data_IF_189630607443
#
_entry.id   IF_189630607443
#
_cell.length_a   1.000
_cell.length_b   1.000
_cell.length_c   1.000
_cell.angle_alpha   90.00
_cell.angle_beta   90.00
_cell.angle_gamma   90.00
#
_symmetry.space_group_name_H-M   'P 1'
#
loop_
_entity.id
_entity.type
_entity.pdbx_description
1 polymer ?
#
# COMPACT_ATOMS: atom_id res chain seq x y z
N UNK A 1 -19.88 18.69 17.93
CA UNK A 1 -19.98 17.73 16.44
C UNK A 1 -19.62 16.63 15.57
N UNK A 2 -18.32 16.43 16.21
CA UNK A 2 -17.17 15.86 15.66
C UNK A 2 -18.02 14.28 16.02
N UNK A 3 -18.33 14.51 18.00
CA UNK A 3 -18.82 12.50 18.27
C UNK A 3 -20.09 12.35 17.22
N UNK A 4 -20.50 13.00 16.86
CA UNK A 4 -21.92 12.24 15.97
C UNK A 4 -21.28 12.04 14.47
N UNK A 5 -20.38 12.44 14.18
CA UNK A 5 -20.35 12.15 12.59
C UNK A 5 -19.31 10.49 12.94
N UNK A 6 -18.81 10.30 13.97
CA UNK A 6 -17.94 9.19 14.43
C UNK A 6 -19.14 7.51 14.50
N UNK A 7 -19.96 8.21 15.28
CA UNK A 7 -21.39 7.32 16.27
C UNK A 7 -22.30 7.24 14.82
N UNK A 8 -22.25 8.25 13.96
CA UNK A 8 -22.61 8.01 12.32
C UNK A 8 -21.87 6.49 11.56
N UNK A 9 -21.03 6.81 11.31
CA UNK A 9 -19.83 6.02 10.92
C UNK A 9 -20.08 4.77 11.26
N UNK A 10 -19.69 4.32 12.81
CA UNK A 10 -20.04 3.70 13.46
C UNK A 10 -21.37 2.63 13.52
N UNK A 11 -22.11 3.48 13.09
CA UNK A 11 -23.62 3.25 12.83
C UNK A 11 -24.26 2.57 11.87
N UNK A 12 -23.59 2.98 10.92
CA UNK A 12 -23.55 2.69 9.18
C UNK A 12 -22.60 1.52 9.15
N UNK A 13 -21.35 1.27 9.93
CA UNK A 13 -20.39 -0.04 9.91
C UNK A 13 -21.68 -1.25 10.39
N UNK A 14 -21.89 -1.01 11.41
CA UNK A 14 -23.45 -1.75 12.31
C UNK A 14 -23.90 -2.59 11.56
N UNK A 15 -24.80 -1.50 10.53
CA UNK A 15 -26.18 -1.75 9.69
C UNK A 15 -25.66 -2.84 8.59
N UNK A 16 -24.36 -1.89 7.87
CA UNK A 16 -23.45 -3.09 6.85
C UNK A 16 -23.04 -4.20 7.08
N UNK A 17 -22.61 -4.40 8.37
CA UNK A 17 -21.98 -5.97 9.38
C UNK A 17 -23.76 -6.58 9.15
N UNK A 18 -24.74 -5.83 9.95
CA UNK A 18 -25.83 -6.40 9.98
C UNK A 18 -26.21 -7.28 9.10
N UNK A 19 -26.85 -6.33 7.61
CA UNK A 19 -26.89 -6.43 6.15
C UNK A 19 -26.08 -8.27 5.83
N UNK A 20 -24.70 -7.93 6.21
CA UNK A 20 -23.98 -8.88 5.29
C UNK A 20 -24.30 -10.09 6.08
N UNK A 21 -24.25 -9.94 7.10
CA UNK A 21 -24.49 -10.96 8.36
C UNK A 21 -25.82 -12.20 7.60
N UNK A 22 -26.71 -11.02 7.80
CA UNK A 22 -28.23 -11.75 7.51
C UNK A 22 -28.06 -12.44 5.84
N UNK A 23 -27.13 -11.62 4.73
CA UNK A 23 -27.12 -12.21 3.56
C UNK A 23 -26.03 -13.48 3.67
N UNK A 24 -25.64 -13.62 4.42
CA UNK A 24 -24.99 -14.85 4.92
C UNK A 24 -25.90 -16.23 5.45
N UNK A 25 -26.34 -15.59 6.48
CA UNK A 25 -27.47 -16.62 6.88
C UNK A 25 -28.71 -17.03 6.07
N UNK A 26 -29.12 -16.33 5.55
CA UNK A 26 -30.17 -15.96 4.09
C UNK A 26 -29.20 -16.82 2.65
N UNK A 27 -28.42 -16.91 2.91
CA UNK A 27 -27.72 -17.74 1.25
C UNK A 27 -27.81 -19.20 1.23
N UNK A 28 -28.46 -19.83 0.19
CA UNK A 28 -28.40 -21.46 0.49
C UNK A 28 -27.40 -21.76 0.70
N UNK A 29 -27.01 -22.84 1.36
CA UNK A 29 -25.94 -23.61 1.63
C UNK A 29 -25.27 -24.18 0.31
N UNK A 30 -24.39 -23.64 -0.02
CA UNK A 30 -22.92 -23.71 -1.42
C UNK A 30 -22.57 -25.14 -0.06
N UNK A 31 -22.62 -26.44 -1.17
CA UNK A 31 -22.51 -27.23 -0.43
C UNK A 31 -21.16 -27.06 -0.21
N UNK A 32 -20.85 -28.35 1.09
CA UNK A 32 -19.33 -28.67 1.72
C UNK A 32 -18.36 -27.65 2.20
N UNK A 33 -18.41 -26.14 2.40
CA UNK A 33 -17.10 -25.83 2.50
C UNK A 33 -17.09 -25.86 3.92
N UNK A 34 -15.72 -26.50 4.28
CA UNK A 34 -15.19 -26.21 5.64
C UNK A 34 -15.07 -24.73 5.83
N UNK A 35 -15.44 -24.37 6.80
CA UNK A 35 -15.00 -23.00 7.63
C UNK A 35 -13.80 -23.24 8.31
N UNK A 36 -13.09 -22.01 8.54
CA UNK A 36 -11.80 -21.93 9.13
C UNK A 36 -11.82 -22.60 10.64
N UNK A 37 -12.92 -22.13 11.03
CA UNK A 37 -13.27 -23.22 12.31
C UNK A 37 -13.25 -24.36 12.39
N UNK A 38 -13.91 -25.08 11.84
CA UNK A 38 -13.93 -26.71 11.25
C UNK A 38 -12.71 -27.02 10.92
N UNK A 39 -11.46 -26.12 9.81
CA UNK A 39 -10.40 -26.83 9.71
C UNK A 39 -9.34 -27.07 10.84
N UNK A 40 -9.56 -27.13 11.89
CA UNK A 40 -9.43 -26.97 13.63
C UNK A 40 -8.10 -26.50 13.97
N UNK A 41 -7.30 -25.30 12.35
CA UNK A 41 -6.42 -24.75 12.67
C UNK A 41 -5.72 -24.29 14.26
N UNK A 42 -5.06 -24.46 14.66
CA UNK A 42 -4.24 -23.52 15.86
C UNK A 42 -3.17 -22.60 15.82
N UNK A 43 -2.80 -22.31 14.28
CA UNK A 43 -1.69 -21.53 14.05
C UNK A 43 -1.89 -21.06 12.89
N UNK A 44 -1.52 -19.55 12.03
CA UNK A 44 -1.42 -19.04 11.27
C UNK A 44 0.18 -18.60 11.24
N UNK A 45 0.62 -18.49 9.47
CA UNK A 45 1.81 -18.06 9.64
C UNK A 45 1.24 -17.67 8.25
N UNK A 46 1.48 -16.01 7.88
CA UNK A 46 1.33 -15.16 6.88
C UNK A 46 2.17 -14.29 6.41
N UNK A 47 2.67 -14.57 4.88
CA UNK A 47 3.92 -14.18 4.64
C UNK A 47 3.48 -13.32 4.04
N UNK A 48 4.70 -12.15 3.62
CA UNK A 48 4.23 -10.75 2.69
C UNK A 48 3.10 -10.06 3.68
N UNK A 49 2.73 -9.64 4.58
CA UNK A 49 1.86 -9.30 5.98
C UNK A 49 1.04 -7.98 5.45
N UNK A 50 2.05 -7.01 5.13
CA UNK A 50 2.32 -5.74 4.20
C UNK A 50 0.92 -6.14 3.63
N UNK A 51 0.60 -7.28 2.76
CA UNK A 51 -0.19 -7.29 1.78
C UNK A 51 -1.65 -6.61 2.32
N UNK A 52 -2.13 -7.05 3.99
CA UNK A 52 -3.19 -6.47 4.49
C UNK A 52 -3.43 -5.31 5.53
N UNK A 53 -2.04 -4.42 5.06
CA UNK A 53 -2.43 -3.05 5.63
C UNK A 53 -3.86 -2.02 5.60
N UNK A 54 -4.59 -2.54 4.81
CA UNK A 54 -5.61 -1.60 4.60
C UNK A 54 -6.87 -2.36 5.75
N UNK A 55 -6.56 -2.62 6.73
CA UNK A 55 -7.55 -2.71 7.61
C UNK A 55 -8.31 -1.41 8.07
N UNK A 56 -9.43 -1.09 8.23
CA UNK A 56 -10.21 -0.30 8.43
C UNK A 56 -9.97 -0.06 9.30
N UNK A 57 -10.02 1.81 9.89
CA UNK A 57 -9.61 2.32 11.01
C UNK A 57 -10.73 3.39 11.26
N UNK A 58 -11.36 3.43 12.27
CA UNK A 58 -12.41 4.31 12.66
C UNK A 58 -11.65 5.52 13.31
N UNK A 59 -11.61 6.95 13.12
CA UNK A 59 -10.98 7.89 13.42
C UNK A 59 -12.02 8.72 13.39
N UNK A 60 -11.99 9.80 14.61
CA UNK A 60 -12.03 11.35 13.95
C UNK A 60 -11.35 12.36 13.04
N UNK A 61 -10.10 11.82 12.76
CA UNK A 61 -9.15 12.68 12.18
C UNK A 61 -9.79 12.54 10.23
N UNK A 62 -10.05 13.80 9.91
CA UNK A 62 -10.37 14.02 8.48
C UNK A 62 -9.09 14.81 7.52
N UNK A 63 -8.98 14.44 6.21
CA UNK A 63 -8.07 14.85 5.46
C UNK A 63 -6.36 14.53 5.44
N UNK A 64 -6.33 13.45 6.54
CA UNK A 64 -4.96 13.15 6.71
C UNK A 64 -4.99 12.04 6.20
N UNK A 65 -3.61 11.96 4.96
CA UNK A 65 -2.80 10.89 4.01
C UNK A 65 -2.41 9.97 4.82
N UNK A 66 -2.82 8.59 4.35
CA UNK A 66 -2.17 7.52 4.80
C UNK A 66 -3.16 6.65 6.11
N UNK A 67 -3.90 6.82 6.25
CA UNK A 67 -5.38 6.61 7.21
C UNK A 67 -6.02 5.57 6.73
N UNK A 68 -6.45 4.36 6.67
CA UNK A 68 -7.29 3.41 5.61
C UNK A 68 -8.39 3.76 6.46
N UNK A 69 -9.70 4.25 5.30
CA UNK A 69 -10.92 4.79 6.08
C UNK A 69 -11.68 3.65 4.99
N UNK A 70 -11.18 3.03 3.97
CA UNK A 70 -12.35 2.30 3.45
C UNK A 70 -12.09 0.72 3.58
N UNK A 71 -13.34 0.06 3.88
CA UNK A 71 -12.45 -1.50 3.87
C UNK A 71 -12.12 -2.47 2.94
N UNK A 72 -11.26 -2.93 3.43
CA UNK A 72 -10.65 -4.05 2.11
C UNK A 72 -11.04 -5.96 3.04
N UNK A 73 -12.35 -6.49 2.46
CA UNK A 73 -12.05 -7.49 2.49
C UNK A 73 -11.33 -8.48 2.95
N UNK A 74 -10.16 -8.58 2.35
CA UNK A 74 -9.05 -10.02 2.49
C UNK A 74 -8.73 -9.26 4.20
N UNK A 75 -8.25 -8.10 4.60
CA UNK A 75 -7.68 -7.72 5.45
C UNK A 75 -9.01 -7.38 6.58
N UNK A 76 -10.11 -7.54 6.54
CA UNK A 76 -11.34 -7.54 7.78
C UNK A 76 -11.10 -9.24 7.97
N UNK A 77 -11.19 -9.95 6.53
CA UNK A 77 -11.16 -11.31 6.64
C UNK A 77 -10.04 -11.85 7.88
N UNK A 78 -9.29 -11.85 7.34
CA UNK A 78 -7.79 -12.03 7.65
C UNK A 78 -7.52 -11.46 9.40
N UNK A 79 -8.24 -10.32 10.16
CA UNK A 79 -8.22 -9.54 10.85
C UNK A 79 -9.21 -10.53 12.22
N UNK A 80 -10.24 -11.55 11.40
CA UNK A 80 -11.15 -12.04 12.24
C UNK A 80 -10.86 -13.52 12.43
N UNK A 81 -10.13 -13.58 11.20
CA UNK A 81 -9.09 -15.29 11.98
C UNK A 81 -7.93 -14.91 12.88
N UNK A 82 -7.45 -13.98 12.79
CA UNK A 82 -6.33 -13.43 13.98
C UNK A 82 -6.76 -13.82 14.96
N UNK A 83 -7.98 -12.70 15.35
CA UNK A 83 -9.05 -12.71 16.48
C UNK A 83 -9.40 -14.15 17.29
N UNK A 84 -10.07 -14.69 16.39
CA UNK A 84 -10.37 -16.19 16.78
C UNK A 84 -8.92 -17.08 17.15
N UNK A 85 -8.06 -17.23 16.65
CA UNK A 85 -6.68 -17.76 16.59
C UNK A 85 -6.35 -17.73 18.16
N UNK A 86 -6.09 -15.74 18.88
CA UNK A 86 -5.83 -15.29 19.74
C UNK A 86 -6.50 -15.58 21.01
N UNK A 87 -7.99 -15.64 21.09
CA UNK A 87 -8.76 -16.04 21.46
C UNK A 87 -8.51 -17.50 21.97
N UNK A 88 -8.14 -18.05 21.29
CA UNK A 88 -8.62 -20.24 21.72
C UNK A 88 -6.73 -20.47 22.02
N UNK A 89 -6.37 -19.54 21.48
CA UNK A 89 -4.41 -19.92 22.23
C UNK A 89 -3.54 -19.07 22.52
N UNK A 90 -4.45 -18.12 23.25
CA UNK A 90 -4.04 -17.00 24.58
C UNK A 90 -3.08 -16.38 23.46
N UNK A 91 -3.24 -15.50 22.45
CA UNK A 91 -2.21 -14.62 21.71
C UNK A 91 -1.31 -15.47 21.37
N UNK A 92 -1.03 -16.59 20.77
CA UNK A 92 0.14 -17.14 20.16
C UNK A 92 0.01 -18.01 19.24
N UNK A 93 -0.91 -18.08 18.42
CA UNK A 93 -1.19 -18.19 17.19
C UNK A 93 -1.05 -17.61 15.39
N UNK A 94 -0.67 -16.38 16.33
CA UNK A 94 -0.56 -15.82 14.70
C UNK A 94 0.57 -15.65 14.55
N UNK A 95 1.63 -15.59 13.13
CA UNK A 95 2.75 -15.26 12.73
C UNK A 95 2.91 -14.70 11.70
N UNK A 96 3.35 -13.24 11.25
CA UNK A 96 3.72 -12.50 10.55
C UNK A 96 4.73 -12.27 9.90
N UNK A 97 4.75 -12.72 8.70
CA UNK A 97 6.33 -12.23 7.73
C UNK A 97 6.69 -11.13 6.91
N UNK A 98 7.20 -9.98 7.12
CA UNK A 98 7.35 -8.99 6.09
C UNK A 98 8.34 -8.34 6.24
N UNK A 99 9.03 -7.61 4.84
CA UNK A 99 10.13 -7.01 4.80
C UNK A 99 9.94 -5.50 4.87
N UNK A 100 8.38 -5.20 4.87
CA UNK A 100 8.22 -3.70 4.60
C UNK A 100 7.06 -3.88 5.67
N UNK A 101 6.71 -3.93 7.09
CA UNK A 101 5.83 -3.60 8.05
C UNK A 101 5.17 -1.96 7.32
N UNK A 102 6.71 -1.00 7.28
CA UNK A 102 5.32 -0.08 7.23
C UNK A 102 5.97 0.42 5.78
N UNK A 103 5.04 1.15 4.87
CA UNK A 103 5.89 1.02 3.77
C UNK A 103 5.47 2.60 3.00
N UNK A 104 4.26 2.81 3.43
CA UNK A 104 3.28 4.18 2.78
C UNK A 104 3.11 5.20 4.06
N UNK A 105 2.61 4.43 5.07
CA UNK A 105 2.39 5.59 6.07
C UNK A 105 2.66 4.82 7.55
N UNK A 106 2.83 5.55 8.21
CA UNK A 106 2.98 5.23 10.30
C UNK A 106 2.32 4.79 10.93
N UNK A 107 0.90 4.60 10.64
CA UNK A 107 -0.29 4.40 10.79
C UNK A 107 -0.21 3.35 10.42
N UNK A 108 0.43 2.20 9.43
CA UNK A 108 0.35 0.80 8.78
C UNK A 108 0.87 -0.21 10.33
N UNK A 109 1.49 0.68 11.18
CA UNK A 109 2.18 0.20 12.32
C UNK A 109 1.30 -0.07 13.12
N UNK A 110 0.20 0.74 13.35
CA UNK A 110 -0.80 0.43 14.61
C UNK A 110 -1.35 -0.88 13.63
N UNK A 111 -1.87 -0.86 12.32
CA UNK A 111 -2.52 -2.04 11.96
C UNK A 111 -1.73 -3.11 12.23
N UNK A 112 -0.72 -3.28 11.94
CA UNK A 112 0.08 -4.32 12.24
C UNK A 112 0.41 -4.89 14.41
N UNK A 113 -0.37 -3.80 15.16
CA UNK A 113 -0.13 -3.82 16.29
C UNK A 113 -2.14 -4.23 16.34
N UNK A 114 -2.72 -3.94 16.07
CA UNK A 114 -4.19 -4.73 15.84
C UNK A 114 -4.12 -5.89 15.03
N UNK A 115 -3.41 -7.02 14.63
CA UNK A 115 -3.52 -7.95 14.32
C UNK A 115 -2.53 -9.11 15.14
N UNK A 116 -1.51 -8.13 15.77
CA UNK A 116 -1.12 -8.97 16.65
C UNK A 116 -0.50 -8.74 18.15
N UNK A 117 -1.08 -7.40 18.16
CA UNK A 117 -0.76 -6.91 19.91
C UNK A 117 -2.40 -6.26 20.68
N UNK A 118 -3.28 -6.36 19.86
CA UNK A 118 -4.73 -6.12 20.59
C UNK A 118 -4.94 -5.83 22.01
N UNK A 119 -4.78 -7.33 22.43
CA UNK A 119 -4.80 -7.22 23.69
C UNK A 119 -3.87 -5.80 24.85
N UNK A 120 -2.44 -5.59 24.17
CA UNK A 120 -1.91 -5.15 24.38
C UNK A 120 -2.49 -3.28 24.40
N UNK A 121 -2.69 -3.25 23.17
CA UNK A 121 -3.51 -1.96 22.71
C UNK A 121 -4.70 -1.29 23.90
N UNK A 122 -5.26 -2.26 24.26
CA UNK A 122 -6.21 -2.16 24.66
C UNK A 122 -6.16 -2.11 26.32
N UNK A 123 -5.09 -2.71 26.50
CA UNK A 123 -4.82 -2.67 28.51
C UNK A 123 -4.00 -1.19 28.81
N UNK A 124 -3.83 -0.81 27.18
CA UNK A 124 -2.85 0.76 27.65
C UNK A 124 -3.42 1.59 26.76
N UNK A 125 -4.72 1.38 26.62
CA UNK A 125 -6.08 2.68 26.49
C UNK A 125 -5.91 3.08 24.96
N UNK A 126 -4.58 2.46 24.06
CA UNK A 126 -4.67 2.50 22.48
C UNK A 126 -4.93 1.91 21.42
N UNK A 127 -6.34 1.01 22.26
CA UNK A 127 -7.27 0.09 21.35
C UNK A 127 -7.81 1.13 20.03
N UNK A 128 -7.85 2.32 20.61
CA UNK A 128 -9.06 3.35 19.24
C UNK A 128 -7.67 3.98 19.07
N UNK A 129 -7.66 4.22 17.19
CA UNK A 129 -6.75 4.82 16.93
C UNK A 129 -6.34 6.61 16.98
N UNK A 130 -7.32 7.18 17.48
CA UNK A 130 -6.99 8.50 17.99
C UNK A 130 -6.19 9.02 18.77
N UNK A 131 -6.42 8.10 19.56
CA UNK A 131 -5.50 7.55 21.51
C UNK A 131 -4.36 7.73 21.03
N UNK A 132 -3.77 6.15 20.06
CA UNK A 132 -2.69 5.69 19.48
C UNK A 132 -1.85 6.54 18.57
N UNK A 133 -2.62 7.35 18.06
CA UNK A 133 -2.45 8.82 17.42
C UNK A 133 -1.50 10.20 18.33
N UNK A 134 -2.01 10.15 18.87
CA UNK A 134 -2.24 11.50 19.60
C UNK A 134 -0.89 10.81 20.72
N UNK A 135 -0.84 9.77 21.04
CA UNK A 135 0.34 9.56 21.97
C UNK A 135 1.59 9.17 20.89
N UNK A 136 1.74 8.62 19.80
CA UNK A 136 2.90 8.25 19.00
C UNK A 136 3.09 9.07 17.30
N UNK A 137 1.96 9.40 17.33
CA UNK A 137 1.88 10.29 15.99
C UNK A 137 2.04 12.29 15.83
N UNK A 138 3.18 12.42 15.08
CA UNK A 138 3.22 13.66 14.81
C UNK A 138 2.27 14.08 13.51
N UNK A 139 1.47 15.12 13.11
CA UNK A 139 1.20 15.59 11.63
C UNK A 139 1.52 16.41 11.46
N UNK A 140 2.19 16.77 10.14
CA UNK A 140 3.05 17.25 9.53
C UNK A 140 2.28 17.72 8.23
N UNK A 141 1.77 19.23 8.17
CA UNK A 141 0.98 20.05 6.98
C UNK A 141 2.78 20.56 5.83
N UNK A 142 2.26 19.96 4.56
CA UNK A 142 3.31 20.04 3.85
C UNK A 142 2.43 21.29 2.23
N UNK A 143 3.08 21.87 1.72
CA UNK A 143 2.86 22.14 0.27
C UNK A 143 3.49 21.05 -0.47
N UNK A 144 2.29 20.66 -1.27
CA UNK A 144 3.62 19.56 -2.19
C UNK A 144 2.73 19.73 -3.86
N UNK A 145 3.82 19.55 -5.07
CA UNK A 145 3.38 19.94 -5.80
C UNK A 145 2.16 18.45 -6.20
N UNK A 146 1.17 19.09 -6.95
CA UNK A 146 0.07 18.17 -7.37
C UNK A 146 0.18 17.20 -8.76
N UNK A 147 0.09 15.77 -8.16
CA UNK A 147 -0.04 14.82 -8.98
C UNK A 147 0.37 14.84 -10.31
N UNK A 148 -0.68 15.83 -10.88
CA UNK A 148 -0.66 16.22 -12.79
C UNK A 148 0.19 17.37 -12.69
N UNK A 149 1.19 17.23 -12.14
CA UNK A 149 2.69 18.50 -12.41
C UNK A 149 1.62 20.06 -12.78
N UNK A 150 0.63 20.10 -12.19
CA UNK A 150 0.57 21.56 -12.55
C UNK A 150 0.10 22.21 -11.26
N UNK A 151 0.73 23.18 -10.76
CA UNK A 151 0.29 23.81 -9.24
C UNK A 151 0.82 22.70 -8.19
N UNK A 152 0.53 23.57 -6.70
CA UNK A 152 0.54 23.51 -5.56
C UNK A 152 -0.64 23.08 -4.66
N UNK A 153 -0.88 21.91 -3.67
CA UNK A 153 -1.60 21.21 -2.86
C UNK A 153 -1.46 21.47 -1.44
N UNK A 154 -2.06 21.88 -0.86
CA UNK A 154 -1.87 21.41 0.99
C UNK A 154 -2.01 19.90 1.07
N UNK A 155 -0.96 19.17 2.05
CA UNK A 155 -1.91 18.27 2.37
C UNK A 155 -0.89 17.40 3.63
N UNK A 156 -1.72 17.20 4.50
CA UNK A 156 -1.58 16.84 6.09
C UNK A 156 -1.28 15.39 6.20
N UNK A 157 -0.29 14.57 6.61
CA UNK A 157 0.25 13.40 6.46
C UNK A 157 0.60 13.13 8.04
N UNK A 158 0.71 11.81 8.76
CA UNK A 158 1.76 11.61 9.75
C UNK A 158 3.12 11.77 9.04
N UNK A 159 4.14 12.27 9.62
CA UNK A 159 5.04 12.55 9.16
C UNK A 159 6.30 12.19 10.17
N UNK A 160 6.16 12.13 11.74
CA UNK A 160 6.55 11.65 12.66
C UNK A 160 6.13 10.95 13.39
N UNK A 161 7.39 9.93 14.76
CA UNK A 161 6.99 9.55 15.57
C UNK A 161 7.06 10.40 16.46
N UNK A 162 5.90 10.03 17.69
CA UNK A 162 6.52 11.08 19.14
C UNK A 162 6.88 9.45 19.55
N UNK A 163 7.57 9.71 21.14
CA UNK A 163 7.42 8.46 22.08
C UNK A 163 7.99 7.11 21.35
N UNK A 164 8.81 7.58 20.39
CA UNK A 164 9.54 6.15 19.62
C UNK A 164 9.91 5.31 20.56
N UNK A 165 10.85 5.24 21.69
CA UNK A 165 11.24 4.40 22.23
C UNK A 165 10.09 3.42 22.54
N UNK A 166 8.90 4.37 23.18
CA UNK A 166 7.74 3.77 23.89
C UNK A 166 7.15 2.62 23.13
N UNK A 167 7.02 3.10 22.16
CA UNK A 167 6.31 2.25 20.99
C UNK A 167 6.99 1.45 20.43
N UNK A 168 8.67 1.10 20.02
CA UNK A 168 9.09 0.35 19.93
C UNK A 168 9.17 -0.77 20.90
N UNK A 169 9.51 -0.35 22.27
CA UNK A 169 9.26 -1.68 23.33
C UNK A 169 8.42 -2.22 23.46
N UNK A 170 7.06 -1.51 23.38
CA UNK A 170 6.24 -2.39 22.90
C UNK A 170 5.61 -3.09 21.76
N UNK A 171 6.18 -2.86 21.02
CA UNK A 171 6.15 -3.37 19.16
C UNK A 171 7.17 -4.63 19.54
N UNK A 172 8.37 -4.33 19.71
CA UNK A 172 9.18 -5.70 20.28
C UNK A 172 8.76 -6.57 20.85
N UNK A 173 7.52 -6.16 21.88
CA UNK A 173 6.83 -7.39 22.68
C UNK A 173 6.43 -8.80 21.66
N UNK A 174 6.01 -8.55 20.45
CA UNK A 174 5.67 -9.40 19.26
C UNK A 174 6.36 -9.33 17.97
N UNK A 175 7.68 -8.46 17.90
CA UNK A 175 8.36 -8.98 16.89
C UNK A 175 9.59 -9.02 17.04
N UNK A 176 10.21 -9.58 16.02
CA UNK A 176 11.48 -9.63 15.80
C UNK A 176 11.88 -8.99 14.94
N UNK A 177 12.96 -8.00 15.00
CA UNK A 177 13.50 -6.83 14.24
C UNK A 177 14.67 -7.54 13.80
N UNK A 178 15.17 -7.60 11.96
CA UNK A 178 16.14 -8.08 11.67
C UNK A 178 16.15 -7.32 10.75
N UNK A 179 17.72 -5.91 10.57
CA UNK A 179 17.80 -5.16 9.83
C UNK A 179 18.72 -5.44 8.46
N UNK A 180 19.04 -5.35 7.12
CA UNK A 180 20.34 -5.77 6.44
C UNK A 180 21.65 -5.56 6.58
N UNK A 181 21.62 -4.41 8.02
CA UNK A 181 22.83 -4.67 8.61
C UNK A 181 22.99 -5.82 9.28
N UNK A 182 22.65 -5.77 10.26
CA UNK A 182 22.38 -6.92 11.23
C UNK A 182 22.34 -8.77 10.61
N UNK A 183 21.84 -8.86 9.32
CA UNK A 183 21.99 -9.84 8.86
C UNK A 183 23.42 -10.03 7.82
N UNK A 184 24.00 -9.27 7.73
CA UNK A 184 25.17 -9.44 7.22
C UNK A 184 25.27 -10.34 6.07
N UNK A 185 24.24 -10.21 5.16
CA UNK A 185 24.18 -10.91 3.90
C UNK A 185 25.14 -10.77 2.98
N UNK A 186 26.33 -11.90 2.04
CA UNK A 186 26.82 -11.89 1.49
C UNK A 186 26.38 -10.64 0.02
N UNK A 187 26.04 -9.71 -0.12
CA UNK A 187 25.41 -9.27 -1.26
C UNK A 187 26.67 -8.78 -2.20
N UNK A 188 26.64 -8.78 -3.06
CA UNK A 188 27.68 -8.43 -4.20
C UNK A 188 28.16 -6.86 -4.32
N UNK A 189 29.15 -6.42 -4.32
CA UNK A 189 29.06 -5.05 -4.52
C UNK A 189 28.85 -4.29 -6.06
N UNK A 190 28.36 -3.54 -5.56
CA UNK A 190 27.69 -2.41 -7.00
C UNK A 190 29.23 -1.84 -7.86
N UNK A 191 29.17 -2.19 -9.14
CA UNK A 191 30.61 -1.64 -9.75
C UNK A 191 29.92 -0.13 -9.66
N UNK A 192 31.28 0.47 -9.93
CA UNK A 192 31.38 2.24 -8.93
C UNK A 192 30.62 2.65 -7.28
N UNK A 193 30.57 1.29 -7.00
CA UNK A 193 29.33 1.16 -5.37
C UNK A 193 28.20 1.90 -5.27
N UNK A 194 27.65 2.16 -6.51
CA UNK A 194 26.44 2.62 -6.48
C UNK A 194 25.35 2.66 -7.91
N UNK A 195 24.19 3.10 -7.89
CA UNK A 195 23.73 2.13 -8.85
C UNK A 195 23.87 3.37 -10.28
N UNK A 196 24.01 3.08 -11.19
CA UNK A 196 23.73 3.90 -12.21
C UNK A 196 22.14 4.22 -12.93
N UNK A 197 22.25 5.52 -12.95
CA UNK A 197 20.79 6.40 -13.63
C UNK A 197 20.89 6.44 -14.68
N UNK A 198 20.16 6.24 -15.64
CA UNK A 198 20.03 6.49 -16.97
C UNK A 198 19.02 7.27 -16.80
N UNK A 199 19.22 8.90 -17.24
CA UNK A 199 17.98 9.58 -17.51
C UNK A 199 17.95 10.06 -19.08
N UNK A 200 16.63 9.97 -19.36
CA UNK A 200 15.87 10.32 -20.74
C UNK A 200 15.39 11.29 -20.62
N UNK A 201 15.32 12.21 -22.21
CA UNK A 201 14.41 13.32 -22.10
C UNK A 201 13.21 13.24 -22.87
N UNK A 202 12.43 13.60 -22.52
CA UNK A 202 10.56 12.90 -22.85
C UNK A 202 10.95 13.46 -24.44
N UNK A 203 10.12 12.51 -25.09
CA UNK A 203 10.13 13.25 -27.06
C UNK A 203 8.86 14.50 -27.03
N UNK A 204 8.58 14.78 -28.08
CA UNK A 204 7.61 15.87 -28.12
C UNK A 204 6.35 15.49 -28.05
N UNK A 205 5.77 14.25 -28.58
CA UNK A 205 4.68 13.94 -27.99
C UNK A 205 4.53 13.36 -26.64
N UNK A 206 5.58 13.08 -25.96
CA UNK A 206 5.34 12.65 -24.43
C UNK A 206 4.83 13.94 -23.94
N UNK A 207 5.62 15.25 -24.04
CA UNK A 207 5.30 16.35 -23.76
C UNK A 207 4.09 16.73 -23.97
N UNK A 208 3.13 16.43 -25.51
CA UNK A 208 1.90 16.93 -25.61
C UNK A 208 0.83 16.45 -24.79
N UNK A 209 1.29 15.22 -24.71
CA UNK A 209 0.54 14.09 -23.94
C UNK A 209 0.52 14.56 -22.13
N UNK A 210 1.37 14.88 -21.74
CA UNK A 210 1.48 15.13 -20.50
C UNK A 210 0.43 16.35 -20.23
N UNK A 211 0.97 17.19 -21.08
CA UNK A 211 0.01 18.90 -20.98
C UNK A 211 -1.95 18.53 -21.05
N UNK A 212 -2.05 17.33 -21.68
CA UNK A 212 -2.85 17.09 -22.21
C UNK A 212 -3.49 15.83 -20.66
N UNK A 213 -2.99 15.50 -20.33
CA UNK A 213 -3.03 14.46 -18.91
C UNK A 213 -3.46 16.22 -17.69
N UNK A 214 -2.70 16.70 -18.00
CA UNK A 214 -3.18 17.89 -16.85
C UNK A 214 -4.61 18.67 -17.03
N UNK A 215 -4.91 18.99 -18.41
CA UNK A 215 -5.74 19.15 -18.92
C UNK A 215 -7.53 18.38 -18.32
N UNK A 216 -6.92 17.14 -18.26
CA UNK A 216 -8.27 16.02 -17.78
C UNK A 216 -7.80 16.54 -16.41
N UNK A 217 -6.89 16.77 -15.61
CA UNK A 217 -6.75 16.34 -14.09
C UNK A 217 -7.60 17.86 -13.87
N UNK A 218 -7.57 19.31 -14.44
CA UNK A 218 -8.53 20.42 -14.35
C UNK A 218 -9.79 20.60 -14.34
N UNK A 219 -10.21 19.31 -15.56
CA UNK A 219 -11.36 18.71 -15.69
C UNK A 219 -12.06 18.26 -14.68
N UNK A 220 -11.41 17.15 -13.68
CA UNK A 220 -11.56 16.70 -12.50
C UNK A 220 -11.94 17.33 -12.07
N UNK A 221 -11.21 18.36 -11.21
CA UNK A 221 -11.25 19.39 -10.22
C UNK A 221 -12.10 20.50 -9.77
N UNK A 222 -12.78 21.11 -11.61
CA UNK A 222 -13.66 21.77 -11.65
C UNK A 222 -14.80 20.57 -11.84
N UNK A 223 -15.20 19.70 -11.52
CA UNK A 223 -16.03 18.60 -11.59
C UNK A 223 -17.01 18.93 -12.63
N UNK A 224 -15.97 18.97 -14.10
CA UNK A 224 -16.85 19.15 -15.09
C UNK A 224 -16.72 17.23 -16.01
N UNK A 225 -16.44 16.74 -15.42
CA UNK A 225 -16.80 15.27 -15.87
C UNK A 225 -16.83 14.57 -14.75
N UNK A 226 -17.30 13.22 -14.97
CA UNK A 226 -18.07 12.34 -13.92
C UNK A 226 -17.11 11.50 -13.69
N UNK A 227 -17.02 10.54 -12.38
CA UNK A 227 -15.79 9.87 -12.01
C UNK A 227 -15.60 8.74 -12.69
N UNK A 228 -16.77 8.04 -13.32
CA UNK A 228 -16.86 6.76 -13.70
C UNK A 228 -16.15 7.08 -15.41
N UNK A 229 -16.60 8.35 -16.02
CA UNK A 229 -15.80 9.04 -17.26
C UNK A 229 -14.43 9.06 -17.63
N UNK A 230 -13.87 9.77 -16.40
CA UNK A 230 -12.51 9.88 -15.51
C UNK A 230 -12.26 10.23 -14.70
N UNK A 231 -11.03 9.98 -14.03
CA UNK A 231 -10.40 10.41 -12.60
C UNK A 231 -9.54 10.12 -12.10
N UNK A 232 -8.77 10.99 -11.07
CA UNK A 232 -6.90 10.88 -11.23
C UNK A 232 -6.79 9.53 -11.09
N UNK A 233 -7.31 8.36 -10.45
CA UNK A 233 -6.53 6.98 -10.60
C UNK A 233 -5.99 6.81 -12.14
N UNK A 234 -7.03 6.85 -13.13
CA UNK A 234 -7.26 7.04 -15.05
C UNK A 234 -5.73 7.60 -15.11
N UNK A 235 -6.03 9.23 -14.77
CA UNK A 235 -4.31 9.83 -15.40
C UNK A 235 -3.55 9.30 -14.98
N UNK A 236 -3.39 9.06 -13.31
CA UNK A 236 -2.11 8.75 -12.58
C UNK A 236 -1.49 7.52 -13.48
N UNK A 237 -2.70 6.46 -13.95
CA UNK A 237 -1.92 5.43 -14.17
C UNK A 237 -1.54 5.30 -15.96
N UNK A 238 -2.43 6.31 -16.75
CA UNK A 238 -2.11 6.93 -17.97
C UNK A 238 -0.25 7.72 -17.88
N UNK A 239 -0.72 8.42 -17.05
CA UNK A 239 0.88 8.80 -16.32
C UNK A 239 2.31 8.10 -16.50
N UNK A 240 1.86 7.07 -15.79
CA UNK A 240 2.70 6.13 -15.76
C UNK A 240 3.15 5.00 -16.78
N UNK A 241 2.03 5.00 -17.73
CA UNK A 241 2.24 4.54 -18.81
C UNK A 241 3.32 4.99 -20.12
N UNK A 242 2.51 6.03 -20.01
CA UNK A 242 3.36 7.17 -20.91
C UNK A 242 4.70 7.91 -20.27
N UNK A 243 5.40 7.23 -19.11
CA UNK A 243 6.63 7.34 -18.75
C UNK A 243 7.34 6.75 -19.36
N UNK A 244 6.55 5.27 -19.12
CA UNK A 244 7.41 3.92 -19.68
C UNK A 244 7.22 3.87 -21.74
N UNK A 245 6.32 4.37 -21.70
CA UNK A 245 6.17 3.90 -23.44
C UNK A 245 4.88 4.17 -23.79
N UNK A 246 4.75 5.58 -25.16
CA UNK A 246 3.99 6.10 -25.45
C UNK A 246 2.53 5.34 -26.19
N UNK A 247 3.35 4.02 -26.60
CA UNK A 247 2.29 3.15 -27.69
C UNK A 247 1.76 2.81 -26.59
N UNK A 248 1.55 2.47 -24.96
CA UNK A 248 1.39 1.67 -24.25
C UNK A 248 -0.30 2.88 -23.71
N UNK A 249 -0.55 3.80 -24.45
CA UNK A 249 -1.82 4.78 -24.10
C UNK A 249 -2.38 4.66 -25.14
N UNK A 250 -1.34 5.18 -26.76
CA UNK A 250 -2.01 4.93 -28.09
C UNK A 250 -1.21 3.89 -28.85
N UNK A 251 -1.80 2.73 -29.22
CA UNK A 251 -0.57 1.82 -30.06
C UNK A 251 -0.46 2.23 -31.20
N UNK A 252 -1.16 3.38 -32.08
CA UNK A 252 -1.10 4.03 -33.36
C UNK A 252 0.44 4.79 -33.31
N UNK A 253 0.80 5.64 -32.20
CA UNK A 253 1.79 6.08 -32.23
C UNK A 253 3.06 5.57 -32.73
N UNK A 254 3.96 6.63 -33.34
CA UNK A 254 5.44 5.64 -33.64
C UNK A 254 6.42 5.48 -32.67
N UNK A 255 6.87 4.44 -32.93
CA UNK A 255 7.97 4.17 -31.80
C UNK A 255 9.36 5.12 -31.45
N UNK A 256 9.42 5.04 -29.85
CA UNK A 256 10.53 6.04 -30.13
C UNK A 256 11.59 5.50 -29.41
N UNK A 257 13.08 5.54 -30.07
CA UNK A 257 13.86 4.81 -29.78
C UNK A 257 14.35 5.11 -28.58
N UNK A 258 14.39 6.77 -28.11
CA UNK A 258 15.10 7.08 -26.64
C UNK A 258 13.90 6.52 -25.46
N UNK A 259 12.70 5.82 -26.09
CA UNK A 259 11.81 5.53 -24.64
C UNK A 259 12.56 4.53 -23.77
N UNK A 260 11.92 4.48 -22.61
CA UNK A 260 12.66 3.77 -21.35
C UNK A 260 12.52 2.46 -21.96
N UNK A 261 11.73 1.74 -22.55
CA UNK A 261 11.46 0.44 -23.05
C UNK A 261 12.83 0.06 -23.82
N UNK A 262 13.52 0.93 -24.89
CA UNK A 262 13.99 0.71 -25.60
C UNK A 262 15.46 0.67 -25.28
N UNK A 263 15.58 1.80 -24.68
CA UNK A 263 16.73 2.19 -23.88
C UNK A 263 17.11 0.85 -22.60
N UNK A 264 15.87 0.28 -22.44
CA UNK A 264 16.29 -0.65 -21.30
C UNK A 264 16.48 -1.77 -22.20
N UNK A 265 16.00 -2.19 -23.45
CA UNK A 265 16.39 -3.20 -24.24
C UNK A 265 17.79 -3.35 -24.74
N UNK A 266 18.32 -1.82 -25.11
CA UNK A 266 19.42 -2.05 -25.38
C UNK A 266 20.44 -2.47 -24.19
N UNK A 267 20.17 -1.92 -23.10
CA UNK A 267 21.28 -2.21 -22.22
C UNK A 267 21.12 -3.49 -21.81
N UNK A 268 19.99 -4.17 -21.55
CA UNK A 268 20.12 -5.39 -21.24
C UNK A 268 21.05 -6.02 -22.54
N UNK A 269 20.93 -5.83 -23.78
CA UNK A 269 21.30 -6.69 -24.94
C UNK A 269 23.10 -6.63 -24.85
N UNK A 270 23.45 -4.79 -24.44
CA UNK A 270 24.85 -4.82 -23.97
C UNK A 270 25.75 -5.62 -22.95
N UNK A 271 24.82 -5.93 -21.76
CA UNK A 271 25.02 -6.82 -21.14
C UNK A 271 24.97 -8.10 -21.11
N UNK A 272 24.23 -8.49 -22.15
CA UNK A 272 24.33 -9.82 -22.37
C UNK A 272 25.69 -10.31 -23.47
N UNK A 273 25.67 -9.58 -24.15
CA UNK A 273 26.61 -9.49 -25.16
C UNK A 273 28.00 -9.80 -24.01
N UNK A 274 28.01 -8.76 -23.46
CA UNK A 274 29.86 -8.41 -22.03
C UNK A 274 29.48 -9.85 -21.05
N UNK A 275 28.65 -10.26 -20.65
CA UNK A 275 28.26 -11.08 -20.27
C UNK A 275 28.19 -12.34 -20.86
N UNK A 276 28.28 -12.75 -22.25
CA UNK A 276 27.88 -14.23 -22.51
C UNK A 276 29.04 -15.12 -22.42
N UNK A 277 30.37 -14.69 -22.31
CA UNK A 277 31.29 -15.59 -21.44
C UNK A 277 31.40 -16.89 -20.26
N UNK A 278 30.60 -15.45 -19.68
CA UNK A 278 30.18 -16.01 -18.17
C UNK A 278 28.96 -16.53 -18.26
N UNK A 279 27.90 -16.87 -19.25
CA UNK A 279 26.56 -17.26 -18.66
C UNK A 279 26.04 -16.43 -18.00
N UNK A 280 26.52 -14.81 -17.63
CA UNK A 280 25.48 -14.35 -16.40
C UNK A 280 24.21 -14.29 -16.77
N UNK A 281 23.18 -14.50 -15.79
CA UNK A 281 21.85 -14.05 -16.30
C UNK A 281 21.19 -12.35 -15.25
N UNK A 282 20.26 -11.95 -15.65
CA UNK A 282 20.21 -10.68 -15.67
C UNK A 282 18.38 -10.73 -15.29
N UNK A 283 18.18 -10.19 -14.12
CA UNK A 283 16.67 -9.85 -13.40
C UNK A 283 16.07 -8.22 -14.07
N UNK A 284 15.05 -8.18 -14.77
CA UNK A 284 14.47 -7.01 -15.16
C UNK A 284 13.10 -7.11 -14.05
N UNK A 285 13.07 -5.66 -14.11
CA UNK A 285 11.96 -5.71 -12.84
C UNK A 285 11.07 -4.69 -13.66
N UNK A 286 9.80 -5.03 -14.03
CA UNK A 286 9.00 -4.24 -14.68
C UNK A 286 7.42 -3.77 -14.27
N UNK A 287 7.11 -3.17 -13.63
CA UNK A 287 5.62 -2.79 -12.87
C UNK A 287 4.12 -2.83 -13.70
N UNK A 288 5.08 -2.55 -15.07
CA UNK A 288 3.13 -2.25 -16.00
C UNK A 288 4.02 -3.07 -17.47
N UNK A 289 2.75 -3.64 -17.97
CA UNK A 289 2.59 -4.37 -19.37
C UNK A 289 3.23 -5.88 -19.12
N UNK A 290 3.58 -6.83 -17.60
CA UNK A 290 3.51 -7.71 -17.86
C UNK A 290 3.24 -8.74 -18.87
N UNK A 291 3.17 -9.65 -19.29
CA UNK A 291 3.09 -10.58 -19.81
C UNK A 291 2.09 -11.75 -19.33
N UNK A 292 0.65 -11.64 -19.90
CA UNK A 292 0.13 -12.23 -19.10
C UNK A 292 -0.13 -13.98 -19.02
#
# INVERSE_FOLDING_TARGET
>A
SDSRLTVKQLESKKKQLKTKLSNLLDAPKRDDVVTFEELGADSLMVDEAHNFKNLMTVTKMHNIAGISTTESQKASDLFMKCQYLDEITGARGVTFATGTPISNSMTELYTMQRYLQQYTLERNGLANFDSWAATFGETVTAIELAPEGTGYRTKTRFARFFNLPELMAMFKECADIQTADMLKLPVPALVGGKPTNIQLKPSEIQKQMVTELGERADKIRNKMVKPYEDNMLKITNDGRKLALDQRLIDPDLPDDPDSKVNICVGKIFEIWEQTMPKRSAQLVFCDLSTPK
#
